data_IF_406211913179
#
_entry.id   IF_406211913179
#
_cell.length_a   1.000
_cell.length_b   1.000
_cell.length_c   1.000
_cell.angle_alpha   90.00
_cell.angle_beta   90.00
_cell.angle_gamma   90.00
#
_symmetry.space_group_name_H-M   'P 1'
#
loop_
_entity.id
_entity.type
_entity.pdbx_description
1 polymer ?
#
# COMPACT_ATOMS: atom_id res chain seq x y z
N UNK A 1 -24.25 -1.71 -11.76
CA UNK A 1 -23.83 -2.66 -10.46
C UNK A 1 -22.76 -2.32 -9.91
N UNK A 2 -23.23 -2.84 -8.21
CA UNK A 2 -22.29 -1.75 -7.15
C UNK A 2 -21.03 -2.69 -6.54
N UNK A 3 -20.14 -1.82 -6.28
CA UNK A 3 -18.71 -2.33 -5.89
C UNK A 3 -18.75 -3.73 -5.50
N UNK A 4 -19.61 -3.64 -4.43
CA UNK A 4 -19.48 -5.17 -3.21
C UNK A 4 -20.50 -6.46 -4.11
N UNK A 5 -21.30 -5.85 -5.20
CA UNK A 5 -21.72 -7.15 -6.04
C UNK A 5 -20.57 -7.39 -7.19
N UNK A 6 -19.65 -6.89 -7.08
CA UNK A 6 -18.25 -7.03 -8.28
C UNK A 6 -17.44 -7.73 -7.37
N UNK A 7 -16.83 -7.53 -6.35
CA UNK A 7 -16.26 -8.05 -5.18
C UNK A 7 -16.92 -9.43 -5.19
N UNK A 8 -17.75 -9.29 -4.31
CA UNK A 8 -18.98 -10.87 -4.42
C UNK A 8 -18.39 -12.04 -5.46
N UNK A 9 -19.19 -10.99 -6.75
CA UNK A 9 -18.67 -12.39 -8.00
C UNK A 9 -17.35 -12.87 -7.74
N UNK A 10 -16.27 -12.03 -8.10
CA UNK A 10 -15.01 -12.27 -8.17
C UNK A 10 -14.66 -12.93 -7.18
N UNK A 11 -14.87 -12.88 -5.60
CA UNK A 11 -14.66 -14.10 -4.55
C UNK A 11 -15.08 -15.47 -5.03
N UNK A 12 -16.53 -15.65 -5.29
CA UNK A 12 -17.14 -16.53 -5.78
C UNK A 12 -16.47 -17.29 -6.67
N UNK A 13 -15.97 -16.88 -8.13
CA UNK A 13 -15.36 -17.11 -8.84
C UNK A 13 -14.02 -17.62 -8.39
N UNK A 14 -13.38 -17.63 -7.97
CA UNK A 14 -11.91 -17.71 -7.41
C UNK A 14 -11.93 -18.75 -6.56
N UNK A 15 -13.37 -18.85 -5.70
CA UNK A 15 -13.56 -20.47 -4.54
C UNK A 15 -13.86 -21.34 -6.01
N UNK A 16 -14.39 -21.08 -6.53
CA UNK A 16 -15.02 -22.11 -7.67
C UNK A 16 -14.34 -22.80 -8.43
N UNK A 17 -13.13 -22.19 -9.19
CA UNK A 17 -11.99 -22.20 -9.97
C UNK A 17 -11.21 -23.08 -9.26
N UNK A 18 -11.04 -22.93 -8.28
CA UNK A 18 -9.78 -23.82 -7.50
C UNK A 18 -10.42 -25.40 -7.16
N UNK A 19 -11.88 -25.69 -7.37
CA UNK A 19 -12.09 -26.54 -7.34
C UNK A 19 -11.94 -28.02 -8.87
N UNK A 20 -11.44 -27.34 -9.45
CA UNK A 20 -11.28 -27.52 -10.91
C UNK A 20 -9.94 -28.62 -11.01
N UNK A 21 -10.05 -30.15 -11.19
CA UNK A 21 -8.44 -30.15 -11.33
C UNK A 21 -8.03 -30.11 -12.85
N UNK A 22 -6.80 -29.51 -12.70
CA UNK A 22 -6.01 -29.34 -13.96
C UNK A 22 -5.98 -30.28 -15.05
N UNK A 23 -5.90 -30.55 -15.86
CA UNK A 23 -5.97 -31.41 -16.56
C UNK A 23 -4.19 -31.26 -17.42
N UNK A 24 -3.33 -32.47 -17.04
CA UNK A 24 -1.52 -32.40 -17.36
C UNK A 24 -1.09 -32.02 -18.67
N UNK A 25 -1.84 -32.57 -19.82
CA UNK A 25 -1.38 -32.42 -20.87
C UNK A 25 -1.64 -30.67 -21.32
N UNK A 26 -2.49 -30.19 -21.01
CA UNK A 26 -2.77 -28.83 -21.86
C UNK A 26 -1.70 -27.83 -20.72
N UNK A 27 -0.89 -28.07 -19.80
CA UNK A 27 -0.02 -28.01 -19.07
C UNK A 27 0.89 -27.66 -19.59
N UNK A 28 1.70 -28.69 -20.35
CA UNK A 28 2.78 -29.13 -20.86
C UNK A 28 3.17 -27.88 -22.08
N UNK A 29 1.65 -28.52 -22.86
CA UNK A 29 1.81 -27.63 -24.33
C UNK A 29 1.78 -25.84 -24.42
N UNK A 30 1.40 -25.72 -23.30
CA UNK A 30 1.74 -24.17 -23.15
C UNK A 30 2.80 -23.46 -22.26
N UNK A 31 3.47 -24.34 -21.86
CA UNK A 31 4.56 -24.04 -21.61
C UNK A 31 5.95 -23.55 -22.74
N UNK A 32 6.10 -23.99 -23.40
CA UNK A 32 7.28 -24.62 -24.68
C UNK A 32 6.97 -22.92 -25.59
N UNK A 33 6.35 -22.02 -25.56
CA UNK A 33 6.56 -21.01 -26.59
C UNK A 33 5.82 -19.99 -26.34
N UNK A 34 5.20 -19.21 -25.05
CA UNK A 34 4.22 -18.63 -24.74
C UNK A 34 5.18 -17.41 -24.37
N UNK A 35 5.79 -16.21 -25.17
CA UNK A 35 6.35 -14.94 -24.73
C UNK A 35 5.56 -14.26 -23.66
N UNK A 36 5.74 -13.61 -22.83
CA UNK A 36 4.79 -13.38 -21.69
C UNK A 36 3.25 -12.27 -22.28
N UNK A 37 2.64 -12.62 -22.14
CA UNK A 37 1.46 -11.55 -22.12
C UNK A 37 1.72 -10.49 -21.19
N UNK A 38 0.94 -9.45 -22.00
CA UNK A 38 0.90 -8.24 -21.04
C UNK A 38 -0.14 -8.35 -20.01
N UNK A 39 0.08 -8.11 -18.79
CA UNK A 39 -1.39 -8.19 -17.98
C UNK A 39 -2.30 -6.99 -18.60
N UNK A 40 -3.60 -7.61 -18.15
CA UNK A 40 -4.80 -6.41 -18.89
C UNK A 40 -5.37 -5.61 -17.63
N UNK A 41 -5.43 -4.60 -17.57
CA UNK A 41 -6.51 -3.68 -16.65
C UNK A 41 -7.98 -4.64 -16.73
N UNK A 42 -8.03 -5.04 -15.41
CA UNK A 42 -9.78 -5.49 -15.16
C UNK A 42 -10.85 -4.21 -15.36
N UNK A 43 -11.67 -4.60 -15.95
CA UNK A 43 -12.99 -3.76 -16.54
C UNK A 43 -14.24 -4.39 -15.45
N UNK A 44 -14.72 -3.24 -14.84
CA UNK A 44 -14.54 -2.35 -15.35
C UNK A 44 -13.42 -1.26 -14.55
N UNK A 45 -12.67 -0.76 -15.43
CA UNK A 45 -11.46 0.14 -14.54
C UNK A 45 -11.49 0.50 -13.73
N UNK A 46 -12.11 1.94 -13.28
CA UNK A 46 -11.90 2.68 -12.70
C UNK A 46 -12.84 2.03 -11.31
N UNK A 47 -13.82 1.23 -11.57
CA UNK A 47 -14.24 0.52 -10.03
C UNK A 47 -13.03 0.16 -9.85
N UNK A 48 -12.43 -1.24 -10.34
CA UNK A 48 -11.62 -1.69 -9.42
C UNK A 48 -10.13 -1.27 -9.03
N UNK A 49 -10.11 0.15 -9.10
CA UNK A 49 -9.20 1.26 -9.00
C UNK A 49 -9.66 1.71 -7.59
N UNK A 50 -11.12 2.27 -8.17
CA UNK A 50 -11.53 2.98 -6.56
C UNK A 50 -11.55 1.89 -5.51
N UNK A 51 -12.26 0.73 -5.68
CA UNK A 51 -12.66 0.05 -5.03
C UNK A 51 -10.93 -0.71 -3.95
N UNK A 52 -10.01 -1.06 -4.73
CA UNK A 52 -8.85 -1.52 -4.29
C UNK A 52 -8.17 -0.14 -3.59
N UNK A 53 -8.21 1.07 -3.89
CA UNK A 53 -8.13 2.43 -3.32
C UNK A 53 -8.42 2.72 -1.62
N UNK A 54 -9.77 2.02 -1.82
CA UNK A 54 -10.94 2.24 -0.57
C UNK A 54 -10.37 1.45 0.42
N UNK A 55 -10.82 0.14 -0.46
CA UNK A 55 -10.11 -0.73 0.60
C UNK A 55 -8.74 -1.30 1.34
N UNK A 56 -7.98 -1.04 0.62
CA UNK A 56 -6.11 -1.23 0.78
C UNK A 56 -5.95 0.04 2.14
N UNK A 57 -6.49 1.37 1.50
CA UNK A 57 -6.34 2.64 2.22
C UNK A 57 -7.28 2.36 3.76
N UNK A 58 -8.35 1.29 4.11
CA UNK A 58 -8.98 1.40 5.35
C UNK A 58 -8.32 -0.06 6.03
N UNK A 59 -7.97 -1.02 5.27
CA UNK A 59 -7.20 -1.76 5.87
C UNK A 59 -5.39 -1.53 6.35
N UNK A 60 -5.40 -0.64 5.79
CA UNK A 60 -4.13 -0.12 6.05
C UNK A 60 -3.49 -0.33 7.71
N UNK A 61 -2.15 -0.44 8.51
CA UNK A 61 -2.01 -1.09 9.35
C UNK A 61 -1.97 0.56 10.34
N UNK A 62 -1.35 1.73 9.84
CA UNK A 62 -1.22 2.97 10.15
C UNK A 62 -2.14 3.95 10.73
N UNK A 63 -3.80 3.24 9.97
CA UNK A 63 -5.15 3.83 10.53
C UNK A 63 -5.59 3.42 11.35
N UNK A 64 -5.51 1.47 11.69
CA UNK A 64 -5.94 1.40 12.68
C UNK A 64 -4.92 1.42 14.08
N UNK A 65 -3.76 1.67 13.88
CA UNK A 65 -2.85 1.68 14.51
C UNK A 65 -3.02 3.64 15.60
N UNK A 66 -3.43 4.41 14.71
CA UNK A 66 -3.65 5.68 14.86
C UNK A 66 -5.23 5.81 15.51
N UNK A 67 -5.68 5.09 14.65
CA UNK A 67 -7.03 5.42 14.72
C UNK A 67 -7.35 4.59 16.47
N UNK A 68 -6.88 3.36 16.71
CA UNK A 68 -6.99 2.77 18.06
C UNK A 68 -6.20 3.55 18.86
N UNK A 69 -4.93 4.23 18.89
CA UNK A 69 -4.35 5.17 20.17
C UNK A 69 -5.66 6.53 20.19
N UNK A 70 -6.18 7.18 19.25
CA UNK A 70 -7.13 8.50 19.37
C UNK A 70 -8.19 7.71 20.40
N UNK A 71 -8.92 6.43 19.81
CA UNK A 71 -9.99 5.45 20.50
C UNK A 71 -9.74 5.73 21.89
N UNK A 72 -8.44 5.15 22.70
CA UNK A 72 -7.74 5.02 24.11
C UNK A 72 -7.61 6.62 24.54
N UNK A 73 -7.04 7.66 23.99
CA UNK A 73 -6.75 8.83 24.17
C UNK A 73 -7.18 9.77 23.13
N UNK A 74 -8.32 10.29 23.07
CA UNK A 74 -8.45 11.41 22.18
C UNK A 74 -7.80 13.30 22.17
N UNK A 75 -6.98 12.93 23.35
CA UNK A 75 -6.52 14.31 24.19
C UNK A 75 -4.99 14.08 23.68
N UNK A 76 -4.85 15.22 22.47
CA UNK A 76 -3.54 14.96 21.74
C UNK A 76 -3.13 16.42 21.41
N UNK A 77 -1.56 16.73 21.85
CA UNK A 77 -1.37 18.28 21.59
C UNK A 77 -1.60 18.86 20.53
N UNK A 78 -1.22 17.56 19.67
CA UNK A 78 -1.60 17.56 17.84
C UNK A 78 -2.52 16.78 17.17
N UNK A 79 -3.73 17.41 17.44
CA UNK A 79 -4.86 16.70 16.55
C UNK A 79 -4.82 16.75 15.24
N UNK A 80 -3.82 17.78 14.58
CA UNK A 80 -4.05 18.03 13.14
C UNK A 80 -2.68 16.73 12.36
N UNK A 81 -1.81 16.53 13.29
CA UNK A 81 -0.50 16.07 12.97
C UNK A 81 -1.04 14.29 13.40
N UNK A 82 -1.96 13.85 13.89
CA UNK A 82 -2.77 12.34 13.23
C UNK A 82 -3.67 12.34 12.08
N UNK A 83 -4.34 13.11 11.99
CA UNK A 83 -5.14 13.61 11.04
C UNK A 83 -4.71 13.51 9.85
N UNK A 84 -3.54 14.34 9.68
CA UNK A 84 -2.32 14.04 8.41
C UNK A 84 -1.23 12.87 8.04
N UNK A 85 -1.52 11.94 9.36
CA UNK A 85 -0.64 10.88 9.25
C UNK A 85 -1.88 9.94 8.53
N UNK A 86 -3.20 10.08 8.87
CA UNK A 86 -3.95 8.89 8.41
C UNK A 86 -3.90 9.31 6.85
N UNK A 87 -4.09 10.57 6.39
CA UNK A 87 -4.16 11.11 4.95
C UNK A 87 -3.21 10.46 4.14
N UNK A 88 -1.73 10.53 4.67
CA UNK A 88 -0.93 10.33 4.13
C UNK A 88 -0.79 8.76 3.07
N UNK A 89 -1.90 7.90 3.58
CA UNK A 89 -1.93 6.57 3.59
C UNK A 89 -2.67 6.49 2.15
N UNK A 90 -4.09 7.20 2.33
CA UNK A 90 -4.52 7.02 0.55
C UNK A 90 -3.66 8.16 -0.37
N UNK A 91 -3.14 8.96 0.12
CA UNK A 91 -2.12 10.18 -0.88
C UNK A 91 -1.04 9.48 -1.37
N UNK A 92 -0.87 8.28 -0.84
CA UNK A 92 0.70 7.56 -1.17
C UNK A 92 0.40 6.56 -2.35
N UNK A 93 -0.97 5.67 -1.88
CA UNK A 93 -1.33 5.04 -2.29
C UNK A 93 -1.90 5.24 -3.95
N UNK A 94 -3.05 6.33 -3.55
CA UNK A 94 -3.20 7.14 -4.96
C UNK A 94 -2.55 7.36 -5.75
N UNK A 95 -1.13 8.10 -5.28
CA UNK A 95 0.11 8.38 -6.73
C UNK A 95 0.54 7.28 -6.86
N UNK A 96 0.55 5.90 -6.81
CA UNK A 96 1.59 4.73 -6.63
C UNK A 96 0.09 3.89 -7.89
N UNK A 97 -0.97 4.40 -7.59
CA UNK A 97 -2.07 3.17 -8.41
C UNK A 97 -1.65 4.58 -9.80
N UNK A 98 -1.64 6.17 -9.93
CA UNK A 98 -1.57 6.80 -10.86
C UNK A 98 -0.14 6.83 -11.81
N UNK A 99 0.99 6.43 -11.10
CA UNK A 99 2.01 6.34 -11.63
C UNK A 99 2.10 4.67 -12.70
N UNK A 100 1.98 3.82 -11.96
CA UNK A 100 1.50 2.57 -12.12
C UNK A 100 0.38 2.23 -13.43
N UNK A 101 -0.69 3.47 -13.31
CA UNK A 101 -0.78 3.25 -14.71
C UNK A 101 -0.26 4.20 -15.89
N UNK A 102 0.32 5.07 -15.50
CA UNK A 102 1.33 5.94 -16.55
C UNK A 102 2.16 5.32 -17.13
N UNK A 103 3.00 4.25 -16.32
CA UNK A 103 3.89 3.26 -16.64
C UNK A 103 3.45 1.76 -17.82
N UNK A 104 2.40 1.77 -16.92
CA UNK A 104 1.63 0.38 -17.65
C UNK A 104 1.15 0.88 -19.29
N UNK A 105 0.55 1.98 -19.45
CA UNK A 105 0.56 2.43 -20.87
C UNK A 105 1.84 3.07 -21.61
N UNK A 106 3.12 3.02 -20.92
CA UNK A 106 4.18 3.07 -21.87
C UNK A 106 5.21 2.27 -21.91
N UNK A 107 4.73 1.37 -20.90
CA UNK A 107 5.87 -0.34 -20.70
C UNK A 107 4.96 -1.20 -19.82
N UNK A 108 4.49 -1.96 -20.84
CA UNK A 108 3.11 -2.85 -20.13
C UNK A 108 3.61 -3.78 -19.59
N UNK A 109 3.03 -4.16 -17.65
CA UNK A 109 3.63 -5.51 -17.11
C UNK A 109 2.85 -6.08 -17.62
N UNK A 110 4.16 -7.37 -17.38
CA UNK A 110 3.69 -9.05 -17.79
C UNK A 110 3.78 -9.47 -16.20
N UNK A 111 4.07 -8.93 -15.07
CA UNK A 111 4.09 -10.23 -13.89
C UNK A 111 3.55 -8.78 -13.06
N UNK A 112 2.54 -10.01 -12.06
CA UNK A 112 2.10 -9.41 -11.11
C UNK A 112 2.87 -8.86 -9.88
N UNK A 113 3.88 -9.29 -9.47
CA UNK A 113 5.12 -9.32 -8.62
C UNK A 113 5.61 -8.18 -9.01
N UNK A 114 5.37 -7.31 -10.13
CA UNK A 114 6.82 -6.28 -10.57
C UNK A 114 5.57 -5.05 -10.50
N UNK A 115 4.29 -5.34 -10.67
CA UNK A 115 3.15 -4.24 -10.43
C UNK A 115 3.51 -3.73 -9.23
N UNK A 116 3.00 -5.06 -8.45
CA UNK A 116 3.10 -4.79 -6.64
C UNK A 116 4.36 -4.17 -6.14
N UNK A 117 5.63 -4.52 -6.78
CA UNK A 117 7.34 -4.22 -6.24
C UNK A 117 7.19 -2.63 -6.48
N UNK A 118 6.60 -2.36 -7.78
CA UNK A 118 6.95 -1.14 -8.23
C UNK A 118 5.94 0.07 -7.48
N UNK A 119 4.55 -0.27 -6.91
CA UNK A 119 3.59 0.21 -6.63
C UNK A 119 4.39 0.18 -4.78
N UNK A 120 4.65 -0.50 -4.28
CA UNK A 120 5.68 -0.49 -3.42
C UNK A 120 6.44 0.66 -2.95
N UNK A 121 7.41 0.50 -3.91
CA UNK A 121 8.62 2.02 -3.91
C UNK A 121 8.00 2.87 -3.99
N UNK A 122 6.77 3.14 -5.37
CA UNK A 122 6.59 4.56 -5.16
C UNK A 122 5.67 5.01 -3.99
N UNK A 123 4.94 3.92 -3.53
CA UNK A 123 3.97 4.24 -2.19
C UNK A 123 4.79 4.47 -0.79
N UNK A 124 5.77 3.88 -0.50
CA UNK A 124 6.77 4.21 0.50
C UNK A 124 7.52 5.20 0.54
N UNK A 125 7.88 5.38 -0.81
CA UNK A 125 9.25 6.44 -0.95
C UNK A 125 8.02 7.87 -0.70
N UNK A 126 6.97 7.97 -1.24
CA UNK A 126 6.09 8.96 -0.75
C UNK A 126 5.57 8.83 0.48
N UNK A 127 4.97 7.88 1.19
CA UNK A 127 4.85 7.65 2.38
C UNK A 127 6.00 8.09 3.36
N UNK A 128 6.87 7.96 3.08
CA UNK A 128 8.08 8.48 3.74
C UNK A 128 8.20 9.52 4.05
N UNK A 129 8.41 10.24 2.31
CA UNK A 129 8.87 11.48 2.31
C UNK A 129 7.72 12.38 3.28
N UNK A 130 6.46 11.99 2.99
CA UNK A 130 5.78 13.12 3.45
C UNK A 130 5.30 12.78 5.38
N UNK A 131 6.11 11.41 5.50
CA UNK A 131 5.93 11.70 7.08
C UNK A 131 6.71 12.15 7.81
N UNK A 132 7.70 12.27 7.04
CA UNK A 132 9.24 13.21 7.15
C UNK A 132 9.07 14.80 7.32
N UNK A 133 8.18 15.21 6.49
CA UNK A 133 8.13 16.41 6.10
C UNK A 133 6.62 16.99 7.31
N UNK A 134 5.97 15.79 7.23
CA UNK A 134 4.72 16.27 8.27
C UNK A 134 5.21 16.41 9.85
N UNK A 135 6.38 14.81 10.35
CA UNK A 135 7.39 15.41 11.54
C UNK A 135 7.69 16.53 11.93
N UNK A 136 8.79 16.88 10.88
CA UNK A 136 9.70 18.11 10.84
C UNK A 136 8.61 19.47 10.93
N UNK A 137 7.28 19.60 10.19
CA UNK A 137 6.52 20.70 9.93
C UNK A 137 5.86 20.64 11.31
N UNK A 138 5.62 19.62 12.07
CA UNK A 138 4.41 19.82 13.44
C UNK A 138 5.56 20.21 14.80
N UNK A 139 6.99 19.55 14.35
CA UNK A 139 7.74 19.66 15.51
C UNK A 139 7.24 18.17 16.69
N UNK A 140 7.32 17.18 15.91
CA UNK A 140 6.68 16.14 16.45
C UNK A 140 7.58 14.96 16.77
N UNK A 141 8.82 15.72 16.61
CA UNK A 141 10.04 14.88 16.24
C UNK A 141 10.47 14.27 17.83
N UNK A 142 10.68 15.40 18.91
CA UNK A 142 11.12 14.96 20.19
C UNK A 142 9.73 14.08 20.58
N UNK A 143 8.44 14.35 20.25
CA UNK A 143 7.07 13.59 21.52
C UNK A 143 7.34 11.80 20.83
N UNK A 144 7.90 12.15 19.46
CA UNK A 144 7.91 10.79 18.62
C UNK A 144 8.90 9.82 19.35
N UNK A 145 10.43 10.26 19.12
CA UNK A 145 11.32 9.86 19.38
C UNK A 145 11.73 9.71 20.66
N UNK A 146 11.47 10.71 21.48
CA UNK A 146 12.26 10.93 22.82
C UNK A 146 11.86 9.38 24.05
N UNK A 147 10.52 9.01 23.07
CA UNK A 147 9.93 7.74 24.21
C UNK A 147 11.26 6.52 23.75
N UNK A 148 11.35 6.50 22.34
CA UNK A 148 12.25 5.27 21.87
C UNK A 148 13.95 5.84 22.14
N UNK A 149 14.15 6.75 22.40
CA UNK A 149 15.39 6.98 23.50
C UNK A 149 15.75 6.75 24.64
N UNK A 150 16.00 5.44 25.33
CA UNK A 150 16.31 5.24 26.30
C UNK A 150 17.18 5.52 27.43
N UNK A 151 18.04 6.22 26.90
CA UNK A 151 18.93 7.21 27.11
C UNK A 151 18.43 8.59 27.47
N UNK A 152 18.02 9.34 28.66
CA UNK A 152 17.88 10.21 28.49
C UNK A 152 18.93 11.83 28.21
N UNK A 153 20.00 11.25 27.63
CA UNK A 153 20.35 12.33 27.32
C UNK A 153 20.26 13.23 25.64
N UNK A 154 20.73 14.08 25.51
CA UNK A 154 21.18 14.76 24.30
C UNK A 154 21.42 13.65 23.27
N UNK A 155 20.42 13.35 22.76
CA UNK A 155 20.80 12.51 20.92
C UNK A 155 21.94 13.33 20.31
N UNK A 156 22.43 12.32 20.09
CA UNK A 156 23.46 12.65 18.94
C UNK A 156 22.64 12.41 17.68
N UNK A 157 22.65 13.81 16.75
CA UNK A 157 22.37 14.22 15.72
C UNK A 157 22.26 12.71 14.49
N UNK A 158 22.96 11.77 14.19
CA UNK A 158 23.06 10.59 13.88
C UNK A 158 22.01 9.57 13.86
N UNK A 159 22.11 9.64 15.92
CA UNK A 159 21.19 8.35 16.57
C UNK A 159 19.35 8.90 16.54
N UNK A 160 19.36 10.46 16.42
CA UNK A 160 18.46 10.99 16.24
C UNK A 160 17.60 10.91 14.65
N UNK A 161 18.52 10.81 13.68
CA UNK A 161 18.32 10.54 12.19
C UNK A 161 18.17 9.47 12.15
N UNK A 162 18.66 8.48 12.39
CA UNK A 162 18.39 6.91 12.35
C UNK A 162 16.75 6.85 12.76
N UNK A 163 16.32 7.13 13.98
CA UNK A 163 15.03 6.78 14.59
C UNK A 163 13.96 7.32 13.61
N UNK A 164 14.48 8.80 13.27
CA UNK A 164 13.45 9.22 12.48
C UNK A 164 13.20 8.14 10.81
N UNK A 165 14.50 7.81 10.40
CA UNK A 165 14.19 7.25 9.09
C UNK A 165 13.53 5.68 9.73
N UNK A 166 13.55 5.32 10.46
CA UNK A 166 13.26 4.35 10.96
C UNK A 166 12.08 4.19 11.56
N UNK A 167 11.48 5.30 12.40
CA UNK A 167 9.48 5.22 12.22
C UNK A 167 9.15 5.86 10.74
N UNK A 168 9.78 6.45 9.64
CA UNK A 168 9.71 7.04 8.65
C UNK A 168 9.37 5.59 7.82
N UNK A 169 10.36 4.31 7.83
CA UNK A 169 10.51 3.10 7.07
C UNK A 169 9.36 2.47 7.77
N UNK A 170 9.24 2.35 8.92
CA UNK A 170 7.92 1.69 9.19
C UNK A 170 6.46 2.09 8.97
N UNK A 171 6.21 3.53 8.81
CA UNK A 171 5.27 3.76 8.57
C UNK A 171 4.88 3.63 6.93
N UNK A 172 6.04 4.19 6.56
CA UNK A 172 5.68 3.93 4.69
C UNK A 172 5.66 2.21 4.39
N UNK A 173 6.63 1.43 4.99
CA UNK A 173 6.21 0.18 4.54
C UNK A 173 4.85 -0.78 4.66
N UNK A 174 4.23 -0.16 6.44
CA UNK A 174 3.40 -0.78 6.81
C UNK A 174 1.85 -0.07 5.89
N UNK A 175 2.35 1.27 5.49
CA UNK A 175 1.34 1.88 4.89
C UNK A 175 1.22 1.00 3.32
N UNK A 176 1.91 0.29 2.72
CA UNK A 176 2.34 0.31 1.26
C UNK A 176 2.25 -1.27 0.92
N UNK A 177 3.09 -1.98 1.81
CA UNK A 177 3.35 -3.01 1.49
C UNK A 177 1.96 -4.33 1.08
N UNK A 178 1.02 -4.36 1.86
CA UNK A 178 -0.67 -5.24 1.95
C UNK A 178 -1.08 -4.47 0.36
N UNK A 179 -0.99 -3.29 0.48
CA UNK A 179 -1.83 -2.37 -0.44
C UNK A 179 -1.07 -2.93 -2.20
N UNK A 180 -0.44 -2.69 -2.06
CA UNK A 180 0.13 -3.17 -3.56
C UNK A 180 0.68 -4.29 -3.99
N UNK A 181 0.52 -5.09 -3.06
CA UNK A 181 0.28 -6.50 -3.49
C UNK A 181 -1.38 -6.79 -3.83
N UNK A 182 -1.95 -6.77 -2.96
CA UNK A 182 -3.76 -6.40 -2.91
C UNK A 182 -3.99 -5.71 -4.52
N UNK A 183 -3.45 -4.87 -4.80
CA UNK A 183 -3.77 -4.57 -5.79
C UNK A 183 -3.68 -4.63 -7.13
N UNK A 184 -2.11 -5.50 -7.14
CA UNK A 184 -1.72 -5.93 -8.18
C UNK A 184 -2.36 -7.05 -8.86
N UNK A 185 -3.01 -7.79 -7.66
CA UNK A 185 -4.14 -9.17 -7.89
C UNK A 185 -5.45 -8.68 -8.01
N UNK A 186 -5.83 -7.50 -7.76
CA UNK A 186 -7.45 -7.07 -7.65
C UNK A 186 -7.69 -6.34 -9.35
N UNK A 187 -6.62 -5.27 -9.35
CA UNK A 187 -7.07 -4.59 -10.51
C UNK A 187 -6.59 -5.46 -12.29
N UNK A 188 -5.23 -5.97 -11.74
CA UNK A 188 -4.94 -6.94 -12.87
C UNK A 188 -5.38 -8.09 -13.23
N UNK A 189 -5.75 -8.43 -14.74
CA UNK A 189 -5.96 -10.01 -15.30
C UNK A 189 -4.66 -10.23 -15.75
N UNK A 190 -4.64 -11.64 -15.91
CA UNK A 190 -3.40 -12.63 -16.76
C UNK A 190 -4.02 -13.33 -17.62
#
# INVERSE_FOLDING_TARGET
MSFATMLVRWLAGRIAGAAAPPNPQRAAAARSVASPRPLRWRAPWLAWQLLSWCALTLLAPPVWSIGALLLVNASSDQPLFWAFAIAIVPVANGIAIVAANQRHHRMPFTRRSTVALFMFFVATAIGCTLFVLLMWRSHAIPALVGPLAVDGGDLRPATLACWVAALAATFGVTSSAHASIAHAWLAFEA
#
